data_IF_385394478593
#
_entry.id   IF_385394478593
#
_cell.length_a   1.000
_cell.length_b   1.000
_cell.length_c   1.000
_cell.angle_alpha   90.00
_cell.angle_beta   90.00
_cell.angle_gamma   90.00
#
_symmetry.space_group_name_H-M   'P 1'
#
loop_
_entity.id
_entity.type
_entity.pdbx_description
1 polymer ?
#
# COMPACT_ATOMS: atom_id res chain seq x y z
N UNK A 1 -6.44 23.82 -5.66
CA UNK A 1 -7.50 23.76 -6.44
C UNK A 1 -6.21 24.07 -7.75
N UNK A 2 -6.30 22.74 -9.04
CA UNK A 2 -5.33 22.70 -10.29
C UNK A 2 -6.05 24.12 -11.30
N UNK A 3 -6.00 25.17 -11.12
CA UNK A 3 -6.04 25.66 -12.56
C UNK A 3 -4.63 26.57 -12.52
N UNK A 4 -3.92 25.81 -13.86
CA UNK A 4 -3.61 26.87 -14.72
C UNK A 4 -2.45 25.93 -15.59
N UNK A 5 -3.04 25.30 -16.25
CA UNK A 5 -1.99 25.27 -17.73
C UNK A 5 -2.93 25.65 -18.91
N UNK A 6 -3.09 26.94 -19.34
CA UNK A 6 -4.11 27.55 -20.20
C UNK A 6 -3.52 27.10 -21.56
N UNK A 7 -4.15 27.41 -22.79
CA UNK A 7 -4.40 27.07 -24.01
C UNK A 7 -4.08 28.80 -24.37
N UNK A 8 -3.09 28.90 -24.97
CA UNK A 8 -2.77 29.91 -26.43
C UNK A 8 -2.20 29.74 -27.18
N UNK A 9 -2.84 29.71 -28.64
CA UNK A 9 -2.28 29.28 -29.79
C UNK A 9 -1.45 30.69 -30.29
N UNK A 10 -0.47 30.69 -30.66
CA UNK A 10 -0.18 31.28 -31.78
C UNK A 10 0.94 30.64 -33.16
N UNK A 11 0.30 30.94 -34.54
CA UNK A 11 1.50 30.89 -35.70
C UNK A 11 2.76 30.35 -35.73
N UNK A 12 2.70 28.91 -36.88
CA UNK A 12 3.33 28.80 -38.00
C UNK A 12 4.81 29.06 -38.00
N UNK A 13 5.28 28.14 -38.19
CA UNK A 13 6.61 28.61 -39.18
C UNK A 13 7.21 26.92 -39.55
N UNK A 14 7.26 26.18 -41.13
CA UNK A 14 8.05 24.95 -41.15
C UNK A 14 9.34 24.67 -40.93
N UNK A 15 9.52 23.79 -40.75
CA UNK A 15 10.55 22.15 -41.18
C UNK A 15 10.86 21.39 -40.23
N UNK A 16 10.81 19.98 -41.15
CA UNK A 16 12.12 19.28 -40.53
C UNK A 16 12.37 18.71 -39.71
N UNK A 17 11.73 16.86 -39.74
CA UNK A 17 12.33 15.26 -38.88
C UNK A 17 12.92 15.67 -38.17
N UNK A 18 12.30 15.04 -36.76
CA UNK A 18 13.18 14.25 -36.32
C UNK A 18 11.67 13.41 -35.63
N UNK A 19 12.25 12.02 -35.96
CA UNK A 19 11.51 10.74 -34.94
C UNK A 19 11.18 10.75 -33.58
N UNK A 20 9.77 11.64 -33.58
CA UNK A 20 9.11 11.32 -32.13
C UNK A 20 7.54 10.12 -32.40
N UNK A 21 7.84 9.27 -32.58
CA UNK A 21 6.64 8.15 -32.46
C UNK A 21 6.18 8.47 -30.82
N UNK A 22 5.61 9.24 -31.18
CA UNK A 22 3.69 9.71 -30.10
C UNK A 22 2.95 9.04 -30.45
N UNK A 23 2.60 8.03 -30.57
CA UNK A 23 1.81 7.30 -30.72
C UNK A 23 0.84 7.06 -29.42
N UNK A 24 0.67 8.11 -28.87
CA UNK A 24 -0.94 8.36 -27.51
C UNK A 24 -1.65 8.18 -28.67
N UNK A 25 -2.03 6.84 -29.38
CA UNK A 25 -3.47 6.64 -29.89
C UNK A 25 -5.09 7.16 -28.80
N UNK A 26 -5.74 7.89 -28.80
CA UNK A 26 -6.32 8.10 -27.48
C UNK A 26 -7.77 7.06 -27.14
N UNK A 27 -7.04 5.41 -27.52
CA UNK A 27 -8.25 4.76 -27.49
C UNK A 27 -7.24 3.65 -26.57
N UNK A 28 -6.17 3.95 -26.26
CA UNK A 28 -5.76 3.07 -25.09
C UNK A 28 -5.96 2.67 -23.43
N UNK A 29 -7.07 1.50 -23.99
CA UNK A 29 -8.06 0.94 -22.60
C UNK A 29 -6.79 0.99 -21.42
N UNK A 30 -6.79 0.90 -20.27
CA UNK A 30 -5.65 0.42 -19.11
C UNK A 30 -5.83 -1.05 -19.40
N UNK A 31 -4.62 -1.76 -19.03
CA UNK A 31 -4.48 -2.98 -18.84
C UNK A 31 -4.96 -3.75 -17.67
N UNK A 32 -5.45 -4.80 -17.31
CA UNK A 32 -4.75 -5.45 -15.83
C UNK A 32 -3.19 -5.02 -15.73
N UNK A 33 -2.52 -5.79 -16.05
CA UNK A 33 -0.88 -5.04 -15.39
C UNK A 33 -0.99 -3.79 -15.36
N UNK A 34 -1.53 -2.70 -16.02
CA UNK A 34 -0.90 -1.52 -16.04
C UNK A 34 -2.12 -0.96 -14.62
N UNK A 35 -3.30 -1.60 -14.09
CA UNK A 35 -3.96 -1.47 -13.02
C UNK A 35 -2.87 -1.92 -11.71
N UNK A 36 -2.64 -3.44 -12.10
CA UNK A 36 -1.91 -3.91 -10.91
C UNK A 36 -0.39 -3.28 -10.72
N UNK A 37 0.11 -2.80 -11.27
CA UNK A 37 1.18 -1.94 -11.40
C UNK A 37 1.14 -0.19 -10.94
N UNK A 38 -0.08 0.31 -11.38
CA UNK A 38 -0.85 1.33 -10.60
C UNK A 38 -0.67 1.27 -9.40
N UNK A 39 -1.25 0.31 -8.48
CA UNK A 39 -1.89 -0.38 -7.52
C UNK A 39 -0.29 -0.33 -6.52
N UNK A 40 0.74 -1.37 -6.89
CA UNK A 40 1.60 -1.36 -6.66
C UNK A 40 3.01 -0.65 -5.97
N UNK A 41 2.98 0.86 -7.48
CA UNK A 41 3.28 2.32 -7.14
C UNK A 41 1.98 2.93 -6.16
N UNK A 42 1.00 2.84 -5.93
CA UNK A 42 0.67 3.55 -4.81
C UNK A 42 0.50 2.97 -3.31
N UNK A 43 0.95 1.57 -3.36
CA UNK A 43 1.60 0.51 -2.05
C UNK A 43 2.92 1.55 -1.79
N UNK A 44 3.93 1.49 -2.85
CA UNK A 44 5.32 1.67 -2.48
C UNK A 44 4.98 3.45 -2.33
N UNK A 45 3.90 4.16 -2.21
CA UNK A 45 4.14 5.73 -1.71
C UNK A 45 3.73 5.38 -0.55
N UNK A 46 2.75 4.81 -0.41
CA UNK A 46 2.32 4.24 1.29
C UNK A 46 3.46 4.38 1.87
N UNK A 47 4.20 3.29 1.73
CA UNK A 47 5.53 2.38 2.44
C UNK A 47 6.39 4.10 2.76
N UNK A 48 6.39 4.82 1.51
CA UNK A 48 8.10 5.65 2.30
C UNK A 48 7.08 6.90 2.62
N UNK A 49 5.56 6.77 2.85
CA UNK A 49 4.87 7.79 3.46
C UNK A 49 5.32 7.51 5.51
N UNK A 50 4.98 5.73 5.24
CA UNK A 50 4.86 5.32 6.83
C UNK A 50 7.02 5.55 7.42
N UNK A 51 7.70 5.20 6.37
CA UNK A 51 8.76 5.34 6.19
C UNK A 51 9.51 6.73 7.06
N UNK A 52 8.72 7.64 6.34
CA UNK A 52 8.93 8.88 6.83
C UNK A 52 8.35 9.83 7.66
N UNK A 53 7.29 9.01 8.62
CA UNK A 53 7.12 9.45 9.62
C UNK A 53 7.14 8.97 10.96
N UNK A 54 8.06 7.77 10.73
CA UNK A 54 8.84 7.51 12.28
C UNK A 54 10.80 7.78 11.69
N UNK A 55 10.89 8.40 12.70
CA UNK A 55 12.29 8.29 12.84
C UNK A 55 12.99 7.25 13.10
N UNK A 56 14.42 6.49 11.88
CA UNK A 56 14.59 5.26 11.72
C UNK A 56 14.66 4.07 12.76
N UNK A 57 13.94 3.76 13.68
CA UNK A 57 13.72 3.60 14.88
C UNK A 57 13.25 1.81 14.95
N UNK A 58 12.29 1.65 13.58
CA UNK A 58 11.76 0.76 13.32
C UNK A 58 12.64 -0.22 12.39
N UNK A 59 12.54 -2.00 12.91
CA UNK A 59 12.98 -2.91 11.99
C UNK A 59 11.99 -3.32 11.45
N UNK A 60 11.17 -3.07 11.71
CA UNK A 60 9.97 -3.69 10.48
C UNK A 60 9.08 -3.00 10.59
N UNK A 61 7.97 -2.73 8.95
CA UNK A 61 6.69 -2.23 9.20
C UNK A 61 5.92 -2.92 8.54
N UNK A 62 4.79 -2.77 9.38
CA UNK A 62 3.27 -3.78 8.08
C UNK A 62 2.58 -2.72 8.35
N UNK A 63 1.74 -2.71 6.94
CA UNK A 63 0.27 -1.06 6.77
C UNK A 63 -0.64 -3.20 6.42
N UNK A 64 -1.48 -2.81 6.58
CA UNK A 64 -2.79 -3.29 6.33
C UNK A 64 -3.54 -2.07 6.10
N UNK A 65 -4.20 -3.02 4.72
CA UNK A 65 -5.65 -2.12 4.02
C UNK A 65 -6.41 -2.73 4.34
N UNK A 66 -7.32 -2.41 4.28
CA UNK A 66 -9.07 -2.46 4.17
C UNK A 66 -9.75 -2.04 3.17
N UNK A 67 -10.17 -3.05 2.41
CA UNK A 67 -10.58 -2.62 0.56
C UNK A 67 -12.31 -2.54 1.01
N UNK A 68 -13.00 -2.59 2.18
CA UNK A 68 -14.12 -1.96 2.42
C UNK A 68 -14.65 -1.24 2.23
N UNK A 69 -15.39 -0.40 1.06
CA UNK A 69 -16.10 0.57 0.50
C UNK A 69 -16.88 1.25 1.61
N UNK A 70 -16.83 0.65 2.90
CA UNK A 70 -18.23 1.24 3.55
C UNK A 70 -17.06 1.62 4.96
N UNK A 71 -16.27 1.05 5.31
CA UNK A 71 -15.30 1.51 6.54
C UNK A 71 -13.97 0.92 5.93
N UNK A 72 -13.09 1.67 5.10
CA UNK A 72 -12.06 1.61 4.09
C UNK A 72 -10.96 1.85 5.39
N UNK A 73 -9.88 1.20 5.85
CA UNK A 73 -8.73 1.07 6.62
C UNK A 73 -7.33 1.05 6.68
N UNK A 74 -6.68 1.58 7.06
CA UNK A 74 -4.86 1.95 6.85
C UNK A 74 -4.63 1.47 8.37
N UNK A 75 -4.40 0.51 8.67
CA UNK A 75 -3.69 -0.03 9.68
C UNK A 75 -2.34 -0.30 9.82
N UNK A 76 -1.50 0.71 10.79
CA UNK A 76 0.22 0.34 10.37
C UNK A 76 0.50 -0.41 12.11
N UNK A 77 1.81 -0.77 11.89
CA UNK A 77 2.30 -1.87 12.98
C UNK A 77 3.73 -1.57 12.69
N UNK A 78 4.78 -1.62 14.13
CA UNK A 78 5.86 -1.20 13.60
C UNK A 78 6.62 -2.42 14.68
N UNK A 79 7.70 -2.95 14.29
CA UNK A 79 8.80 -3.87 15.05
C UNK A 79 9.64 -2.35 15.52
N UNK A 80 9.61 -2.50 16.82
CA UNK A 80 10.58 -1.66 17.32
C UNK A 80 11.37 -2.08 18.79
N UNK A 81 13.11 -2.51 18.70
CA UNK A 81 13.15 -3.03 19.88
C UNK A 81 12.85 -4.45 20.40
N UNK A 82 12.37 -5.00 19.03
CA UNK A 82 12.02 -6.82 19.26
C UNK A 82 10.80 -6.84 19.78
N UNK A 83 9.70 -5.74 19.67
CA UNK A 83 8.65 -5.30 20.10
C UNK A 83 7.32 -4.99 18.91
N UNK A 84 6.12 -5.72 18.81
CA UNK A 84 5.19 -5.12 17.88
C UNK A 84 4.51 -4.11 18.29
N UNK A 85 4.53 -3.12 17.75
CA UNK A 85 3.69 -2.12 18.47
C UNK A 85 2.61 -1.19 17.41
N UNK A 86 1.34 -1.18 17.38
CA UNK A 86 -0.06 -0.51 16.44
C UNK A 86 0.61 1.03 16.87
N UNK A 87 0.17 1.93 15.81
CA UNK A 87 0.89 3.80 15.48
C UNK A 87 0.33 4.48 16.65
N UNK A 88 -1.64 3.67 16.84
CA UNK A 88 -1.45 4.50 17.56
C UNK A 88 -0.94 4.60 19.22
N UNK A 89 -0.55 3.58 19.58
CA UNK A 89 0.38 3.24 20.82
C UNK A 89 1.51 3.93 20.54
N UNK A 90 2.23 4.27 19.88
CA UNK A 90 3.63 5.28 19.68
C UNK A 90 3.81 6.42 20.93
N UNK A 91 4.87 6.06 21.42
CA UNK A 91 5.07 7.41 22.52
C UNK A 91 5.25 8.12 21.57
N UNK A 92 5.76 8.63 20.50
CA UNK A 92 5.55 10.20 20.40
C UNK A 92 4.34 10.78 19.36
N UNK A 93 3.52 11.47 20.12
CA UNK A 93 2.65 12.17 19.70
C UNK A 93 2.85 12.62 18.53
N UNK A 94 4.11 13.33 17.60
CA UNK A 94 4.30 14.14 16.45
C UNK A 94 3.72 12.99 15.52
N UNK A 95 4.76 11.75 15.85
CA UNK A 95 4.51 10.57 14.92
C UNK A 95 3.16 9.92 14.53
N UNK A 96 2.10 9.62 15.64
CA UNK A 96 1.07 9.56 15.86
C UNK A 96 0.12 10.65 14.91
N UNK A 97 0.48 11.62 15.02
CA UNK A 97 -0.33 12.93 14.08
C UNK A 97 0.06 12.70 12.80
N UNK A 98 1.27 12.56 12.55
CA UNK A 98 1.63 12.63 10.96
C UNK A 98 0.84 11.35 10.24
N UNK A 99 0.97 9.83 10.86
CA UNK A 99 0.48 9.03 10.39
C UNK A 99 -1.21 9.03 10.43
N UNK A 100 -1.50 9.55 11.61
CA UNK A 100 -3.36 9.92 11.31
C UNK A 100 -3.60 10.94 10.17
N UNK A 101 -3.29 11.79 10.43
CA UNK A 101 -3.80 12.95 9.49
C UNK A 101 -3.13 13.04 7.77
N UNK A 102 -1.84 11.90 7.72
CA UNK A 102 -1.57 12.07 6.64
C UNK A 102 -1.32 10.75 6.12
N UNK A 103 -1.38 9.59 6.67
CA UNK A 103 -1.42 8.29 6.06
C UNK A 103 -2.49 7.72 5.91
N UNK A 104 -3.58 7.56 7.39
CA UNK A 104 -4.69 6.58 7.87
C UNK A 104 -6.00 7.74 7.45
N UNK A 105 -5.96 9.02 7.19
CA UNK A 105 -7.13 9.60 6.35
C UNK A 105 -7.01 9.38 4.88
N UNK A 106 -6.11 9.05 4.43
CA UNK A 106 -6.13 8.91 2.83
C UNK A 106 -6.77 7.63 2.75
N UNK A 107 -7.54 6.56 3.43
CA UNK A 107 -8.04 5.10 3.00
C UNK A 107 -9.16 5.41 2.33
N UNK A 108 -9.89 6.24 2.48
CA UNK A 108 -11.22 5.98 1.60
C UNK A 108 -10.97 6.43 0.25
N UNK A 109 -10.20 7.69 -0.03
CA UNK A 109 -9.77 8.40 -1.27
C UNK A 109 -8.96 7.04 -1.90
N UNK A 110 -8.12 6.40 -1.50
CA UNK A 110 -7.23 5.32 -2.38
C UNK A 110 -7.86 4.10 -2.46
N UNK A 111 -8.81 3.77 -1.64
CA UNK A 111 -9.85 2.47 -1.58
C UNK A 111 -10.92 2.43 -3.07
N UNK A 112 -11.23 3.95 -2.93
CA UNK A 112 -12.38 4.65 -4.02
C UNK A 112 -11.48 4.28 -5.24
N UNK A 113 -10.33 4.78 -5.38
CA UNK A 113 -9.47 4.95 -6.39
C UNK A 113 -8.89 4.02 -7.67
N UNK A 114 -8.18 2.49 -6.11
CA UNK A 114 -7.86 1.51 -6.99
C UNK A 114 -8.81 0.83 -7.32
N UNK A 115 -10.22 0.66 -6.36
CA UNK A 115 -11.73 -0.05 -6.81
C UNK A 115 -12.05 0.71 -8.40
N UNK A 116 -12.16 2.01 -8.71
CA UNK A 116 -12.62 2.39 -9.89
C UNK A 116 -11.39 2.32 -11.08
N UNK A 117 -10.40 1.69 -10.71
CA UNK A 117 -9.22 1.52 -11.53
C UNK A 117 -9.21 -0.07 -11.81
N UNK A 118 -9.50 -1.05 -11.59
CA UNK A 118 -10.25 -2.26 -11.17
C UNK A 118 -10.93 -2.77 -11.95
N UNK A 119 -12.26 -1.72 -11.31
CA UNK A 119 -13.60 -2.23 -12.24
C UNK A 119 -13.12 -1.61 -13.89
N UNK A 120 -12.77 -0.43 -14.03
CA UNK A 120 -12.42 -0.15 -15.70
C UNK A 120 -11.39 -1.15 -16.49
N UNK A 121 -10.85 -2.28 -16.02
CA UNK A 121 -10.20 -3.64 -16.72
C UNK A 121 -11.14 -4.80 -16.25
N UNK A 122 -12.15 -4.90 -15.70
CA UNK A 122 -13.22 -6.04 -15.58
C UNK A 122 -12.25 -6.96 -13.99
N UNK A 123 -11.42 -6.37 -13.31
CA UNK A 123 -9.92 -7.03 -11.91
C UNK A 123 -11.15 -7.39 -11.03
N UNK A 124 -11.08 -8.41 -10.09
CA UNK A 124 -11.53 -8.55 -8.95
C UNK A 124 -10.70 -7.98 -8.05
N UNK A 125 -11.96 -6.81 -6.96
CA UNK A 125 -11.17 -6.14 -6.37
C UNK A 125 -10.70 -6.65 -4.84
N UNK A 126 -9.96 -5.79 -4.28
CA UNK A 126 -9.42 -6.35 -3.63
C UNK A 126 -10.03 -6.45 -2.45
N UNK A 127 -10.24 -7.26 -1.09
CA UNK A 127 -11.01 -7.31 0.00
C UNK A 127 -9.58 -6.48 0.87
N UNK A 128 -8.46 -7.17 1.26
CA UNK A 128 -7.43 -6.42 1.77
C UNK A 128 -6.24 -6.96 0.83
N UNK A 129 -4.92 -5.84 1.44
CA UNK A 129 -3.45 -6.05 1.14
C UNK A 129 -2.99 -5.50 2.27
N UNK A 130 -1.76 -5.96 2.49
CA UNK A 130 -0.64 -6.10 3.46
C UNK A 130 0.46 -5.71 2.47
N UNK A 131 1.10 -4.81 3.32
CA UNK A 131 2.22 -4.72 2.88
C UNK A 131 3.78 -4.68 4.40
N UNK A 132 4.92 -5.20 3.77
CA UNK A 132 5.67 -5.51 4.81
C UNK A 132 7.22 -4.94 4.36
N UNK A 133 7.61 -3.85 5.24
CA UNK A 133 8.83 -3.50 5.29
C UNK A 133 10.08 -3.63 5.83
N UNK A 134 11.43 -4.17 5.40
CA UNK A 134 11.97 -4.54 6.34
C UNK A 134 12.98 -3.52 6.02
N UNK A 135 14.05 -2.84 7.16
CA UNK A 135 14.63 -2.11 7.30
C UNK A 135 15.96 -2.02 7.02
N UNK A 136 16.59 -3.27 7.24
CA UNK A 136 17.63 -4.30 7.51
C UNK A 136 18.44 -4.31 6.01
N UNK A 137 17.51 -5.12 5.50
CA UNK A 137 17.38 -5.54 3.88
C UNK A 137 17.22 -4.57 2.90
N UNK A 138 16.50 -3.60 3.55
CA UNK A 138 15.54 -2.79 2.39
C UNK A 138 13.91 -3.25 1.69
N UNK A 139 14.27 -4.73 1.83
CA UNK A 139 13.16 -5.35 0.72
C UNK A 139 11.66 -4.79 1.13
N UNK A 140 10.70 -5.05 0.63
CA UNK A 140 9.40 -4.92 0.61
C UNK A 140 8.82 -6.14 -0.23
N UNK A 141 7.40 -6.03 0.52
CA UNK A 141 6.40 -7.28 0.12
C UNK A 141 5.37 -6.50 -0.13
N UNK A 142 4.29 -7.07 -1.07
CA UNK A 142 2.97 -6.97 -1.32
C UNK A 142 2.38 -8.13 -1.43
N UNK A 143 1.48 -8.37 -0.30
CA UNK A 143 0.44 -9.60 -0.37
C UNK A 143 -1.41 -9.08 -0.44
N UNK A 144 -1.96 -9.20 -1.60
CA UNK A 144 -2.78 -8.97 -2.00
C UNK A 144 -3.94 -10.17 -1.90
N UNK A 145 -4.96 -9.82 -1.51
CA UNK A 145 -6.33 -10.25 -1.34
C UNK A 145 -7.67 -10.20 -1.99
N UNK A 146 -7.86 -10.58 -2.55
CA UNK A 146 -9.31 -10.93 -3.65
C UNK A 146 -10.33 -11.02 -2.80
N UNK A 147 -11.55 -9.86 -3.15
CA UNK A 147 -12.51 -10.65 -2.74
C UNK A 147 -13.68 -11.59 -3.32
N UNK A 148 -12.83 -12.79 -4.15
CA UNK A 148 -13.23 -13.84 -4.20
C UNK A 148 -12.55 -14.93 -3.57
N UNK A 149 -11.46 -14.98 -3.00
CA UNK A 149 -10.74 -15.35 -1.74
C UNK A 149 -11.99 -16.02 -0.87
N UNK A 150 -10.96 -16.82 0.13
CA UNK A 150 -12.02 -17.40 1.04
C UNK A 150 -11.71 -16.64 2.17
N UNK A 151 -10.04 -15.54 2.06
CA UNK A 151 -9.68 -15.05 3.08
C UNK A 151 -10.64 -13.73 3.24
N UNK A 152 -10.71 -13.38 2.01
CA UNK A 152 -12.15 -11.83 2.17
C UNK A 152 -12.94 -12.37 3.08
N UNK A 153 -13.76 -13.15 3.15
CA UNK A 153 -14.81 -13.78 4.18
C UNK A 153 -14.49 -14.31 5.48
N UNK A 154 -13.06 -14.14 5.85
CA UNK A 154 -12.95 -13.78 7.42
C UNK A 154 -13.31 -12.23 8.11
N UNK A 155 -13.62 -12.35 8.87
CA UNK A 155 -13.64 -10.93 9.88
C UNK A 155 -12.23 -10.57 10.19
N UNK A 156 -12.54 -8.79 10.01
CA UNK A 156 -11.59 -8.47 9.88
C UNK A 156 -10.96 -8.38 11.36
N UNK A 157 -11.43 -7.85 12.50
CA UNK A 157 -11.05 -7.81 13.54
C UNK A 157 -10.34 -9.21 14.22
N UNK A 158 -11.17 -10.05 13.93
CA UNK A 158 -10.67 -11.49 14.62
C UNK A 158 -9.66 -12.28 14.19
N UNK A 159 -9.61 -11.94 12.51
CA UNK A 159 -8.10 -12.39 11.53
C UNK A 159 -7.15 -11.44 12.36
N UNK A 160 -7.06 -10.19 12.22
CA UNK A 160 -5.97 -8.91 12.44
C UNK A 160 -5.44 -9.60 14.32
N UNK A 161 -6.59 -9.66 15.21
CA UNK A 161 -6.17 -9.99 16.55
C UNK A 161 -5.02 -11.49 16.37
N UNK A 162 -5.67 -11.99 15.85
CA UNK A 162 -5.11 -13.44 15.52
C UNK A 162 -3.55 -13.24 15.06
N UNK A 163 -3.16 -12.46 14.05
CA UNK A 163 -2.16 -12.23 13.21
C UNK A 163 -1.41 -11.51 14.25
N UNK A 164 -1.65 -10.47 15.18
CA UNK A 164 -1.22 -9.73 15.44
C UNK A 164 -0.52 -10.32 16.70
N UNK A 165 -1.14 -11.58 17.87
CA UNK A 165 -0.76 -12.39 18.59
C UNK A 165 0.29 -13.65 17.93
N UNK A 166 0.42 -13.91 16.74
CA UNK A 166 0.86 -14.61 16.13
C UNK A 166 2.95 -14.05 15.67
N UNK A 167 2.14 -13.08 15.21
CA UNK A 167 3.60 -12.21 14.94
C UNK A 167 4.15 -11.82 15.99
N UNK A 168 3.44 -11.10 16.96
CA UNK A 168 4.24 -10.95 18.42
C UNK A 168 4.96 -11.94 19.23
N UNK A 169 4.38 -13.24 19.21
CA UNK A 169 5.33 -14.28 19.63
C UNK A 169 6.67 -14.98 18.75
N UNK A 170 6.14 -14.62 17.58
CA UNK A 170 7.79 -15.18 16.65
C UNK A 170 8.50 -13.66 16.07
N UNK A 171 8.49 -12.46 16.60
CA UNK A 171 9.12 -11.76 15.94
C UNK A 171 10.43 -11.42 16.33
N UNK A 172 10.40 -11.83 17.11
CA UNK A 172 11.87 -11.57 18.35
C UNK A 172 12.69 -12.71 17.84
N UNK A 173 12.04 -13.92 17.14
CA UNK A 173 13.19 -15.10 16.96
C UNK A 173 13.34 -14.88 15.19
N UNK A 174 12.76 -14.01 14.50
CA UNK A 174 12.68 -13.81 12.79
C UNK A 174 13.84 -12.91 12.63
N UNK A 175 14.92 -13.23 11.72
CA UNK A 175 15.85 -12.64 11.11
C UNK A 175 15.36 -11.41 10.71
N UNK A 176 16.61 -10.02 10.77
CA UNK A 176 15.69 -8.84 10.39
C UNK A 176 16.06 -8.96 9.48
N UNK A 177 17.43 -9.33 8.75
CA UNK A 177 17.72 -9.42 7.19
C UNK A 177 17.09 -10.30 6.26
N UNK A 178 16.14 -11.56 7.19
CA UNK A 178 16.00 -12.74 6.21
C UNK A 178 14.77 -12.48 5.43
N UNK A 179 14.84 -13.13 4.15
CA UNK A 179 13.70 -13.12 2.74
C UNK A 179 12.22 -13.40 3.63
N UNK A 180 12.12 -13.43 4.73
CA UNK A 180 10.93 -14.00 4.87
C UNK A 180 9.78 -13.54 5.36
N UNK A 181 8.70 -13.59 4.49
CA UNK A 181 7.22 -12.88 4.23
C UNK A 181 6.49 -13.29 5.62
N UNK A 182 6.35 -12.75 6.21
CA UNK A 182 5.25 -12.64 7.81
C UNK A 182 3.52 -11.78 6.86
N UNK A 183 2.97 -12.74 6.49
CA UNK A 183 2.31 -12.77 5.94
C UNK A 183 0.84 -12.65 6.68
N UNK A 184 -0.30 -12.03 6.46
CA UNK A 184 -1.67 -11.81 7.65
C UNK A 184 -3.09 -13.09 7.16
N UNK A 185 -3.58 -13.17 7.93
CA UNK A 185 -4.43 -14.61 7.81
C UNK A 185 -3.75 -15.54 8.49
N UNK A 186 -5.18 -16.72 9.27
CA UNK A 186 -5.11 -17.79 9.59
C UNK A 186 -3.75 -18.89 9.40
N UNK A 187 -2.71 -18.14 7.90
CA UNK A 187 -2.01 -19.00 7.66
C UNK A 187 -0.32 -18.64 8.11
N UNK A 188 -0.53 -19.61 8.83
CA UNK A 188 1.36 -20.61 9.36
C UNK A 188 2.17 -20.21 8.52
N UNK A 189 3.35 -19.61 8.59
CA UNK A 189 4.02 -19.78 7.59
C UNK A 189 4.14 -21.48 7.64
N UNK A 190 4.21 -22.16 6.53
CA UNK A 190 4.55 -23.53 6.01
C UNK A 190 6.35 -23.27 6.49
N UNK A 191 6.53 -23.75 7.36
CA UNK A 191 7.99 -24.11 8.04
C UNK A 191 8.63 -25.64 7.68
#
# INVERSE_FOLDING_TARGET
MFDKIFRKKSDASELQNKNENYIYSSNSKLTPDEAQHYWEKMAQKLIVGVINSVDYTAERIFILISFDEKDPTIDIFFQMNGQLRIWNDLDNEAHKKVISNSIVTQAPNMVKQINCIYNSVDMKRLAYSQVQYEFESKAWYLHDITEDSIEAQLEKTPAFLKWFDDVSKSIDTLSLDGKHKITWGPFKPEY
#
